data_IF_985306236606
#
_entry.id   IF_985306236606
#
_cell.length_a   1.000
_cell.length_b   1.000
_cell.length_c   1.000
_cell.angle_alpha   90.00
_cell.angle_beta   90.00
_cell.angle_gamma   90.00
#
_symmetry.space_group_name_H-M   'P 1'
#
loop_
_entity.id
_entity.type
_entity.pdbx_description
1 polymer ?
#
# COMPACT_ATOMS: atom_id res chain seq x y z
N UNK A 1 -3.31 18.12 24.87
CA UNK A 1 -2.68 17.50 23.57
C UNK A 1 -1.99 16.55 23.87
N UNK A 2 -2.33 15.43 24.14
CA UNK A 2 -1.37 14.18 24.42
C UNK A 2 0.31 14.34 23.13
N UNK A 3 1.47 13.70 24.03
CA UNK A 3 2.02 13.44 23.19
C UNK A 3 2.94 11.86 23.18
N UNK A 4 3.02 11.56 21.96
CA UNK A 4 3.17 9.80 21.58
C UNK A 4 4.76 9.98 21.12
N UNK A 5 5.56 8.13 21.81
CA UNK A 5 7.23 8.31 21.96
C UNK A 5 7.01 6.99 20.91
N UNK A 6 6.69 6.55 19.41
CA UNK A 6 7.09 5.80 18.73
C UNK A 6 8.61 5.25 18.82
N UNK A 7 8.89 4.12 18.73
CA UNK A 7 10.30 3.66 18.93
C UNK A 7 11.01 3.60 17.56
N UNK A 8 10.01 3.31 16.21
CA UNK A 8 10.20 3.25 15.10
C UNK A 8 9.78 4.36 13.77
N UNK A 9 10.07 4.45 12.96
CA UNK A 9 9.58 5.00 11.91
C UNK A 9 10.06 4.74 10.72
N UNK A 10 9.28 4.66 9.23
CA UNK A 10 9.05 4.75 8.06
C UNK A 10 10.28 5.96 7.93
N UNK A 11 10.96 6.08 7.18
CA UNK A 11 12.40 6.78 6.46
C UNK A 11 11.61 8.38 6.00
N UNK A 12 10.32 8.34 5.54
CA UNK A 12 9.62 9.38 4.68
C UNK A 12 9.16 10.21 5.98
N UNK A 13 9.02 9.84 7.22
CA UNK A 13 7.93 10.30 8.08
C UNK A 13 9.07 11.25 8.76
N UNK A 14 10.33 12.67 7.91
CA UNK A 14 10.68 13.67 8.91
C UNK A 14 11.00 14.14 9.27
N UNK A 15 9.69 14.76 9.89
CA UNK A 15 9.24 15.47 10.87
C UNK A 15 9.82 15.21 12.04
N UNK A 16 10.61 15.27 12.81
CA UNK A 16 10.81 15.28 13.81
C UNK A 16 9.80 15.11 15.00
N UNK A 17 8.70 16.31 15.12
CA UNK A 17 7.44 16.31 16.44
C UNK A 17 6.43 16.94 14.55
N UNK A 18 5.74 16.05 15.22
CA UNK A 18 4.01 16.16 13.88
C UNK A 18 3.38 16.53 15.09
N UNK A 19 1.96 17.45 14.81
CA UNK A 19 0.98 17.83 15.14
C UNK A 19 0.15 16.97 14.11
N UNK A 20 -0.48 16.08 14.55
CA UNK A 20 -2.03 15.21 13.46
C UNK A 20 -3.29 15.09 14.25
N UNK A 21 -3.99 14.59 13.19
CA UNK A 21 -5.56 14.84 13.83
C UNK A 21 -5.74 13.10 13.69
N UNK A 22 -6.46 12.83 14.33
CA UNK A 22 -7.13 11.51 14.27
C UNK A 22 -7.89 11.36 13.16
N UNK A 23 -7.28 10.41 12.24
CA UNK A 23 -8.98 10.38 11.54
C UNK A 23 -9.48 8.74 11.15
N UNK A 24 -9.18 7.48 11.69
CA UNK A 24 -9.41 6.32 11.99
C UNK A 24 -8.90 5.74 12.77
N UNK A 25 -8.98 4.63 13.37
CA UNK A 25 -9.10 3.88 14.40
C UNK A 25 -9.23 2.68 14.60
N UNK A 26 -7.77 1.67 14.02
CA UNK A 26 -8.97 -0.08 14.64
C UNK A 26 -7.52 -0.33 15.16
N UNK A 27 -8.03 -2.02 15.01
CA UNK A 27 -7.31 -2.82 16.29
C UNK A 27 -5.75 -2.86 16.18
N UNK A 28 -5.15 -2.60 15.71
CA UNK A 28 -3.72 -2.31 15.33
C UNK A 28 -2.77 -0.99 14.62
N UNK A 29 -4.14 -0.47 13.98
CA UNK A 29 -3.34 0.99 13.70
C UNK A 29 -4.19 2.41 13.99
N UNK A 30 -3.97 3.03 14.30
CA UNK A 30 -4.12 4.71 14.24
C UNK A 30 -3.39 5.23 13.12
N UNK A 31 -4.46 6.07 12.25
CA UNK A 31 -4.72 7.03 11.08
C UNK A 31 -4.51 8.47 11.33
N UNK A 32 -3.72 8.91 11.17
CA UNK A 32 -3.67 10.52 11.43
C UNK A 32 -3.94 11.06 9.96
N UNK A 33 -4.35 12.09 9.88
CA UNK A 33 -4.31 13.57 8.82
C UNK A 33 -3.73 14.51 9.31
N UNK A 34 -2.64 14.22 8.31
CA UNK A 34 -1.45 16.24 8.78
C UNK A 34 -1.86 17.05 8.19
N UNK A 35 -0.94 18.06 8.63
CA UNK A 35 -1.27 19.76 7.96
C UNK A 35 -0.85 19.50 6.97
N UNK A 36 -0.31 18.73 6.16
CA UNK A 36 -0.24 18.96 4.52
C UNK A 36 -1.17 17.64 4.02
N UNK A 37 -2.58 17.50 4.71
CA UNK A 37 -3.56 16.46 4.02
C UNK A 37 -3.07 14.82 3.68
N UNK A 38 -1.70 14.99 4.41
CA UNK A 38 -1.11 13.51 4.16
C UNK A 38 -1.63 12.59 5.38
N UNK A 39 -1.76 11.19 5.20
CA UNK A 39 -1.96 10.22 5.77
C UNK A 39 -0.34 10.08 7.00
N UNK A 40 -0.68 9.88 7.71
CA UNK A 40 0.43 9.16 9.05
C UNK A 40 -0.40 8.12 9.61
N UNK A 41 0.31 7.51 9.89
CA UNK A 41 -0.02 6.36 11.12
C UNK A 41 0.64 5.96 12.40
N UNK A 42 0.07 5.21 13.32
CA UNK A 42 0.51 4.19 14.34
C UNK A 42 0.43 2.89 14.48
N UNK A 43 1.36 2.40 14.01
CA UNK A 43 1.07 0.88 14.00
C UNK A 43 1.73 -0.14 15.15
N UNK A 44 1.16 -1.26 15.44
CA UNK A 44 1.82 -1.93 16.50
C UNK A 44 2.38 -3.16 16.08
N UNK A 45 2.32 -3.50 14.38
CA UNK A 45 3.28 -4.57 14.21
C UNK A 45 4.21 -4.20 13.45
N UNK A 46 5.52 -4.65 12.98
CA UNK A 46 6.45 -3.88 11.91
C UNK A 46 5.99 -4.54 10.60
N UNK A 47 5.24 -5.68 10.34
CA UNK A 47 4.57 -6.01 9.03
C UNK A 47 3.47 -5.25 8.29
N UNK A 48 2.93 -4.55 9.58
CA UNK A 48 1.65 -3.32 8.77
C UNK A 48 2.74 -2.22 8.49
N UNK A 49 3.64 -2.00 8.60
CA UNK A 49 4.54 -0.34 7.86
C UNK A 49 4.22 0.02 6.78
N UNK A 50 4.00 1.03 6.43
CA UNK A 50 3.19 1.81 5.58
C UNK A 50 4.46 3.11 5.04
N UNK A 51 3.97 4.26 3.91
CA UNK A 51 4.45 5.25 4.62
C UNK A 51 4.14 6.43 5.14
N UNK A 52 4.86 6.87 5.96
CA UNK A 52 4.95 7.77 6.58
C UNK A 52 3.95 6.85 8.06
N UNK A 53 4.76 5.33 8.26
CA UNK A 53 4.15 4.80 9.67
C UNK A 53 5.35 5.21 10.69
N UNK A 54 4.89 5.06 11.88
CA UNK A 54 5.56 4.92 12.84
C UNK A 54 5.05 3.82 14.11
N UNK A 55 6.34 2.75 14.63
CA UNK A 55 5.79 1.72 15.71
C UNK A 55 5.81 2.28 17.01
N UNK A 56 4.88 1.91 18.26
CA UNK A 56 4.33 1.51 18.70
C UNK A 56 4.08 0.07 19.69
N UNK A 57 4.56 0.09 21.04
CA UNK A 57 4.46 -1.11 21.52
C UNK A 57 2.92 -0.94 22.02
N UNK A 58 1.85 -0.35 22.26
CA UNK A 58 0.63 -0.15 22.08
C UNK A 58 0.13 1.34 22.00
N UNK A 59 -1.43 0.96 21.42
CA UNK A 59 -2.16 2.26 20.62
C UNK A 59 -2.25 2.70 21.73
N UNK A 60 -2.13 4.37 21.64
CA UNK A 60 -3.03 4.52 22.82
C UNK A 60 -4.75 4.90 22.85
N UNK A 61 -5.15 5.01 23.53
CA UNK A 61 -6.88 5.46 23.64
C UNK A 61 -7.24 6.71 23.03
N UNK A 62 -7.60 7.29 21.77
CA UNK A 62 -7.75 8.38 21.17
C UNK A 62 -9.21 8.23 20.52
N UNK A 63 -9.90 9.55 20.40
CA UNK A 63 -11.14 9.63 19.42
C UNK A 63 -11.01 10.40 17.92
N UNK A 64 -11.71 9.95 17.21
CA UNK A 64 -11.85 10.46 16.45
C UNK A 64 -11.96 12.29 15.82
N UNK A 65 -10.72 12.91 15.20
CA UNK A 65 -11.24 14.26 15.43
C UNK A 65 -10.21 14.77 16.46
N UNK A 66 -9.66 14.42 17.24
CA UNK A 66 -8.55 14.62 18.45
C UNK A 66 -7.23 14.97 17.52
N UNK A 67 -6.64 16.04 17.95
CA UNK A 67 -5.35 16.43 17.64
C UNK A 67 -4.20 15.51 18.68
N UNK A 68 -3.23 15.02 18.21
CA UNK A 68 -2.10 14.34 19.20
C UNK A 68 -0.85 14.98 18.55
N UNK A 69 0.11 14.99 19.67
CA UNK A 69 1.72 15.24 18.99
C UNK A 69 2.35 14.16 18.98
N UNK A 70 3.23 13.35 17.91
CA UNK A 70 4.02 12.39 17.84
C UNK A 70 5.35 12.95 17.26
N UNK A 71 6.22 12.76 18.60
CA UNK A 71 7.46 13.20 18.60
C UNK A 71 8.98 11.65 18.01
N UNK A 72 9.18 11.87 17.54
CA UNK A 72 10.25 11.19 16.74
C UNK A 72 11.89 11.22 17.20
N UNK A 73 11.91 12.18 18.23
CA UNK A 73 13.51 12.08 18.68
C UNK A 73 13.49 11.39 18.51
N UNK A 74 13.27 9.92 19.41
CA UNK A 74 13.52 8.39 19.98
C UNK A 74 13.70 7.50 18.94
N UNK A 75 12.99 7.97 17.67
CA UNK A 75 12.93 6.89 16.72
C UNK A 75 13.68 6.36 16.17
N UNK A 76 13.69 5.12 15.71
CA UNK A 76 15.08 5.13 14.70
C UNK A 76 14.48 4.76 13.32
N UNK A 77 14.93 4.23 12.21
CA UNK A 77 14.54 4.01 11.04
C UNK A 77 14.36 2.45 10.54
N UNK A 78 13.02 1.97 11.00
CA UNK A 78 12.81 0.88 10.68
C UNK A 78 12.18 0.36 9.35
N UNK A 79 11.87 1.12 8.39
CA UNK A 79 11.68 0.56 7.28
C UNK A 79 11.80 1.90 6.55
N UNK A 80 12.19 1.72 5.06
CA UNK A 80 12.01 2.53 3.94
C UNK A 80 11.24 2.17 2.89
N UNK A 81 9.58 2.73 2.61
CA UNK A 81 8.91 2.49 1.96
C UNK A 81 9.20 3.03 0.47
N UNK A 82 10.19 3.53 0.16
CA UNK A 82 10.92 3.61 -1.27
C UNK A 82 11.13 2.36 -2.09
N UNK A 83 10.46 2.15 -3.45
CA UNK A 83 10.10 1.60 -4.06
C UNK A 83 11.32 2.06 -5.51
N UNK A 84 12.42 1.17 -5.58
CA UNK A 84 13.42 1.71 -6.90
C UNK A 84 13.11 0.29 -8.10
N UNK A 85 13.52 0.60 -9.31
CA UNK A 85 13.38 -0.29 -10.22
C UNK A 85 14.61 -1.18 -9.75
N UNK A 86 14.15 -2.90 -10.20
CA UNK A 86 15.09 -3.84 -9.61
C UNK A 86 15.91 -3.34 -10.45
N UNK A 87 17.03 -4.36 -9.87
CA UNK A 87 18.47 -4.51 -11.01
C UNK A 87 18.05 -5.80 -11.09
N UNK A 88 17.70 -6.71 -10.96
CA UNK A 88 17.71 -8.34 -11.24
C UNK A 88 15.96 -8.38 -11.59
N UNK A 89 15.73 -9.18 -12.86
CA UNK A 89 14.43 -9.31 -13.17
C UNK A 89 13.88 -9.88 -12.00
N UNK A 90 12.43 -10.11 -12.11
CA UNK A 90 11.88 -11.14 -11.07
C UNK A 90 12.33 -12.48 -11.76
N UNK A 91 12.45 -13.93 -11.06
CA UNK A 91 12.36 -15.08 -11.38
C UNK A 91 11.11 -15.62 -11.67
N UNK A 92 11.40 -16.02 -13.67
CA UNK A 92 10.71 -16.72 -13.87
C UNK A 92 10.46 -18.32 -13.23
N UNK A 93 10.81 -18.58 -12.52
CA UNK A 93 9.98 -19.71 -11.64
C UNK A 93 9.01 -19.45 -10.59
N UNK A 94 8.67 -18.18 -10.37
CA UNK A 94 7.71 -17.54 -9.96
C UNK A 94 6.37 -17.49 -11.00
N UNK A 95 6.89 -17.33 -12.00
CA UNK A 95 5.85 -16.51 -13.26
C UNK A 95 4.24 -17.52 -13.44
N UNK A 96 4.32 -19.00 -12.79
CA UNK A 96 2.96 -19.28 -13.02
C UNK A 96 2.13 -19.12 -11.72
N UNK A 97 2.84 -18.86 -10.74
CA UNK A 97 2.32 -18.46 -9.27
C UNK A 97 1.85 -17.34 -9.82
N UNK A 98 2.34 -16.01 -9.98
CA UNK A 98 2.02 -14.95 -10.66
C UNK A 98 0.42 -14.50 -11.52
N UNK A 99 0.83 -15.49 -12.37
CA UNK A 99 -0.04 -15.66 -13.50
C UNK A 99 -1.47 -15.82 -13.21
N UNK A 100 -1.73 -17.05 -11.89
CA UNK A 100 -2.70 -17.50 -11.46
C UNK A 100 -3.68 -15.98 -10.65
N UNK A 101 -2.52 -15.34 -10.47
CA UNK A 101 -3.04 -13.67 -9.12
C UNK A 101 -4.91 -13.01 -10.50
N UNK A 102 -4.28 -12.86 -11.61
CA UNK A 102 -5.48 -12.35 -12.18
C UNK A 102 -6.65 -13.17 -12.39
N UNK A 103 -6.81 -14.43 -11.66
CA UNK A 103 -7.63 -15.40 -11.55
C UNK A 103 -8.42 -15.19 -10.17
N UNK A 104 -7.73 -14.07 -9.39
CA UNK A 104 -8.73 -13.43 -8.46
C UNK A 104 -9.84 -12.75 -8.89
N UNK A 105 -9.56 -11.88 -10.20
CA UNK A 105 -10.66 -11.53 -10.90
C UNK A 105 -11.99 -11.92 -11.51
N UNK A 106 -11.66 -12.82 -11.26
CA UNK A 106 -12.92 -13.99 -11.73
C UNK A 106 -14.23 -14.25 -10.31
N UNK A 107 -13.61 -13.48 -9.40
CA UNK A 107 -14.74 -13.15 -8.34
C UNK A 107 -15.41 -12.91 -8.29
N UNK A 108 -17.11 -13.00 -8.47
CA UNK A 108 -18.15 -11.86 -8.79
C UNK A 108 -17.89 -10.96 -8.16
N UNK A 109 -17.32 -10.30 -6.84
CA UNK A 109 -17.20 -9.26 -6.11
C UNK A 109 -16.69 -8.42 -7.31
N UNK A 110 -15.66 -8.51 -8.35
CA UNK A 110 -14.69 -7.96 -8.79
C UNK A 110 -15.10 -7.88 -10.29
N UNK A 111 -16.29 -8.21 -10.69
CA UNK A 111 -17.29 -8.15 -12.00
C UNK A 111 -16.89 -6.47 -12.71
N UNK A 112 -17.13 -5.80 -12.01
CA UNK A 112 -17.08 -4.30 -12.10
C UNK A 112 -15.83 -3.69 -12.28
N UNK A 113 -14.69 -4.37 -12.42
CA UNK A 113 -13.14 -4.38 -12.58
C UNK A 113 -13.13 -4.87 -14.09
N UNK A 114 -13.50 -5.63 -15.03
CA UNK A 114 -13.16 -6.74 -15.96
C UNK A 114 -13.83 -5.50 -16.92
N UNK A 115 -14.63 -4.63 -16.85
CA UNK A 115 -14.95 -3.54 -18.46
C UNK A 115 -13.67 -2.85 -18.04
N UNK A 116 -12.86 -2.63 -17.50
CA UNK A 116 -11.64 -1.58 -17.60
C UNK A 116 -10.19 -1.84 -17.34
N UNK A 117 -10.15 -3.32 -17.78
CA UNK A 117 -8.59 -3.79 -17.77
C UNK A 117 -7.53 -3.33 -18.76
N UNK A 118 -8.71 -2.39 -19.96
CA UNK A 118 -7.61 -1.84 -20.77
C UNK A 118 -7.57 -0.77 -20.28
N UNK A 119 -8.04 0.64 -19.95
CA UNK A 119 -8.17 1.28 -19.01
C UNK A 119 -7.99 1.54 -17.57
N UNK A 120 -7.08 1.25 -16.60
CA UNK A 120 -7.38 0.46 -15.74
C UNK A 120 -7.54 1.61 -14.33
N UNK A 121 -6.87 2.96 -15.41
CA UNK A 121 -7.17 4.59 -13.63
C UNK A 121 -8.69 4.53 -13.93
N UNK A 122 -9.50 4.09 -14.64
CA UNK A 122 -10.89 4.12 -14.61
C UNK A 122 -11.38 3.36 -13.35
N UNK A 123 -10.65 2.38 -12.69
CA UNK A 123 -10.98 1.70 -12.02
C UNK A 123 -10.89 2.10 -10.58
N UNK A 124 -10.08 3.69 -10.30
CA UNK A 124 -10.25 4.06 -8.90
C UNK A 124 -11.48 4.64 -8.69
N UNK A 125 -11.97 4.38 -7.25
CA UNK A 125 -13.09 4.40 -6.70
C UNK A 125 -14.24 3.17 -6.98
N UNK A 126 -14.15 1.72 -8.01
CA UNK A 126 -14.53 1.07 -8.66
C UNK A 126 -14.57 0.04 -7.52
N UNK A 127 -15.83 -0.74 -6.84
CA UNK A 127 -15.78 -1.98 -6.22
C UNK A 127 -16.20 -2.26 -4.90
N UNK A 128 -16.47 -2.98 -4.17
CA UNK A 128 -17.07 -3.10 -2.69
C UNK A 128 -15.56 -2.56 -1.79
N UNK A 129 -15.97 -2.04 -0.37
CA UNK A 129 -15.01 -1.99 0.69
C UNK A 129 -14.74 -0.49 1.26
N UNK A 130 -14.07 -0.44 2.47
CA UNK A 130 -13.51 0.75 2.82
C UNK A 130 -12.15 1.41 1.76
N UNK A 131 -11.60 0.17 1.17
CA UNK A 131 -10.61 0.52 -0.17
C UNK A 131 -11.45 -0.27 -1.10
N UNK A 132 -12.00 0.83 -2.19
CA UNK A 132 -12.47 0.12 -3.04
C UNK A 132 -11.69 -0.95 -3.90
N UNK A 133 -11.99 -2.46 -4.57
CA UNK A 133 -11.41 -3.45 -5.02
C UNK A 133 -10.48 -2.38 -6.34
N UNK A 134 -11.25 -1.50 -6.80
CA UNK A 134 -10.28 -0.93 -8.17
C UNK A 134 -9.14 -0.31 -8.03
N UNK A 135 -8.96 0.37 -6.41
CA UNK A 135 -8.19 1.17 -5.75
C UNK A 135 -6.63 0.35 -5.58
N UNK A 136 -7.02 -0.94 -4.98
CA UNK A 136 -6.35 -2.08 -4.58
C UNK A 136 -5.39 -2.35 -5.91
N UNK A 137 -6.12 -2.97 -6.27
CA UNK A 137 -5.94 -2.99 -8.38
C UNK A 137 -4.82 -2.26 -8.35
N UNK A 138 -5.20 -1.00 -8.57
CA UNK A 138 -4.38 0.42 -9.31
C UNK A 138 -3.45 0.54 -8.35
N UNK A 139 -2.95 0.62 -7.20
CA UNK A 139 -2.04 0.24 -6.17
C UNK A 139 -1.03 -1.02 -6.89
N UNK A 140 -1.64 -1.89 -6.70
CA UNK A 140 -0.77 -3.31 -7.32
C UNK A 140 -0.13 -2.98 -8.61
N UNK A 141 -0.70 -2.43 -9.51
CA UNK A 141 -0.37 -1.88 -10.73
C UNK A 141 0.90 -0.72 -11.13
N UNK A 142 0.48 0.13 -10.20
CA UNK A 142 1.37 0.85 -10.43
C UNK A 142 2.58 0.87 -9.39
N UNK A 143 2.65 -0.33 -8.31
CA UNK A 143 3.56 -1.12 -7.62
C UNK A 143 4.44 -1.37 -8.33
N UNK A 144 3.54 -2.50 -9.55
CA UNK A 144 4.48 -3.76 -10.65
C UNK A 144 5.49 -2.61 -11.33
N UNK A 145 4.78 -1.65 -12.16
CA UNK A 145 5.63 -0.57 -12.99
C UNK A 145 6.61 0.19 -12.18
N UNK A 146 6.44 1.24 -11.30
CA UNK A 146 7.60 1.43 -10.50
C UNK A 146 8.86 0.15 -9.81
N UNK A 147 8.10 -1.11 -9.55
CA UNK A 147 9.24 -1.75 -9.58
C UNK A 147 10.01 -2.62 -10.90
N UNK A 148 9.32 -2.84 -11.71
CA UNK A 148 9.75 -3.07 -12.79
C UNK A 148 10.61 -1.70 -14.25
N UNK A 149 10.36 -0.48 -13.73
CA UNK A 149 10.70 0.31 -14.07
C UNK A 149 10.75 0.95 -15.08
N UNK A 150 8.95 0.66 -15.41
CA UNK A 150 7.80 0.94 -16.34
C UNK A 150 7.41 2.42 -15.88
N UNK A 151 7.01 2.96 -17.08
CA UNK A 151 6.90 4.67 -16.48
C UNK A 151 5.54 4.53 -15.97
N UNK A 152 5.13 4.79 -15.11
CA UNK A 152 3.94 5.23 -15.11
C UNK A 152 3.01 6.91 -15.49
N UNK A 153 2.12 6.34 -16.41
CA UNK A 153 1.85 7.14 -17.04
C UNK A 153 0.58 8.17 -16.49
N UNK A 154 0.81 10.08 -17.03
CA UNK A 154 0.17 10.89 -16.25
C UNK A 154 -1.71 10.38 -15.85
N UNK A 155 -2.02 9.62 -16.88
CA UNK A 155 -3.46 9.30 -16.78
C UNK A 155 -4.12 8.74 -15.41
N UNK A 156 -3.08 8.28 -14.42
CA UNK A 156 -3.15 7.44 -13.31
C UNK A 156 -3.70 9.06 -12.11
N UNK A 157 -2.67 10.03 -12.65
CA UNK A 157 -2.37 11.11 -11.87
C UNK A 157 -3.53 12.13 -11.78
N UNK A 158 -4.49 12.29 -13.46
CA UNK A 158 -5.30 13.17 -13.85
C UNK A 158 -6.69 11.78 -12.79
N UNK A 159 -6.88 10.62 -13.23
CA UNK A 159 -7.59 9.90 -12.82
C UNK A 159 -7.83 10.07 -10.94
N UNK A 160 -6.78 10.26 -10.44
CA UNK A 160 -6.50 10.37 -9.51
C UNK A 160 -7.60 11.49 -8.23
N UNK A 161 -7.75 12.77 -9.58
CA UNK A 161 -8.08 14.16 -9.40
C UNK A 161 -9.36 13.85 -9.69
N UNK A 162 -9.65 13.14 -10.53
CA UNK A 162 -11.21 13.34 -11.15
C UNK A 162 -12.12 12.30 -10.67
N UNK A 163 -11.76 11.22 -10.10
CA UNK A 163 -12.25 10.27 -9.89
C UNK A 163 -12.31 10.26 -8.45
N UNK A 164 -13.71 10.15 -7.62
CA UNK A 164 -14.23 10.01 -6.57
C UNK A 164 -13.78 8.87 -6.17
N UNK A 165 -12.75 8.83 -4.91
CA UNK A 165 -12.65 7.24 -4.22
C UNK A 165 -12.77 7.98 -2.79
N UNK A 166 -12.41 7.07 -1.77
CA UNK A 166 -12.21 7.50 -0.27
C UNK A 166 -10.94 8.29 -0.05
N UNK A 167 -10.70 8.94 0.93
CA UNK A 167 -9.68 9.54 1.39
C UNK A 167 -8.45 8.66 1.62
N UNK A 168 -8.71 7.80 2.29
CA UNK A 168 -7.73 6.54 2.69
C UNK A 168 -7.05 6.12 1.27
N UNK A 169 -7.81 5.61 0.20
CA UNK A 169 -7.74 5.18 -1.43
C UNK A 169 -6.34 6.05 -1.57
N UNK A 170 -7.07 7.21 -2.12
CA UNK A 170 -6.15 8.48 -2.19
C UNK A 170 -5.24 8.92 -1.64
N UNK A 171 -4.61 8.52 -0.08
CA UNK A 171 -3.40 8.20 0.00
C UNK A 171 -2.64 7.21 -0.42
N UNK A 172 -2.85 6.06 -0.68
CA UNK A 172 -2.40 4.72 -1.09
C UNK A 172 -2.12 5.18 -2.43
N UNK A 173 -3.01 5.54 -3.02
CA UNK A 173 -2.76 5.58 -4.85
C UNK A 173 -1.37 6.49 -4.89
N UNK A 174 -1.32 7.41 -4.35
CA UNK A 174 -0.72 9.02 -4.29
C UNK A 174 0.88 8.42 -4.02
N UNK A 175 0.51 7.66 -3.15
CA UNK A 175 2.01 7.01 -2.11
C UNK A 175 2.70 6.18 -3.43
N UNK A 176 1.82 5.10 -4.25
CA UNK A 176 2.79 4.06 -5.11
C UNK A 176 3.00 5.32 -6.03
N UNK A 177 2.20 5.69 -6.38
CA UNK A 177 2.25 6.35 -7.62
C UNK A 177 3.71 8.04 -7.63
N UNK A 178 4.05 7.83 -6.23
CA UNK A 178 5.16 8.91 -5.62
C UNK A 178 6.76 7.97 -5.60
N UNK A 179 6.11 6.34 -5.89
CA UNK A 179 7.00 5.04 -5.78
C UNK A 179 7.44 4.85 -3.97
N UNK A 180 6.70 5.39 -3.49
CA UNK A 180 6.16 4.51 -1.78
C UNK A 180 5.27 2.89 -1.87
N UNK A 181 5.96 2.24 -0.88
CA UNK A 181 4.78 1.10 -1.31
C UNK A 181 5.17 0.49 0.41
N UNK A 182 4.23 0.21 0.68
CA UNK A 182 3.81 -0.54 1.99
C UNK A 182 5.08 -2.11 2.79
N UNK A 183 5.22 -2.39 3.59
CA UNK A 183 6.35 -3.40 3.48
C UNK A 183 5.85 -4.90 3.35
N UNK A 184 4.91 -5.28 3.17
CA UNK A 184 3.84 -6.26 2.58
C UNK A 184 4.15 -6.76 0.98
N UNK A 185 4.02 -5.39 0.43
CA UNK A 185 3.94 -5.41 -1.27
C UNK A 185 6.02 -5.51 -1.14
N UNK A 186 6.44 -4.75 -0.46
CA UNK A 186 8.09 -4.71 -0.45
C UNK A 186 8.56 -6.15 -0.39
N UNK A 187 8.05 -6.88 0.26
CA UNK A 187 8.75 -8.34 1.06
C UNK A 187 8.29 -9.05 -0.41
N UNK A 188 7.02 -9.01 -0.96
CA UNK A 188 6.97 -9.62 -2.10
C UNK A 188 7.87 -9.40 -3.21
N UNK A 189 8.24 -8.34 -3.39
CA UNK A 189 9.19 -7.63 -4.53
C UNK A 189 10.76 -8.33 -4.87
N UNK A 190 10.88 -8.24 -2.86
CA UNK A 190 12.19 -9.14 -2.70
C UNK A 190 12.21 -10.59 -3.21
N UNK A 191 11.76 -11.10 -3.08
CA UNK A 191 10.77 -12.50 -2.76
C UNK A 191 10.72 -13.06 -4.39
N UNK A 192 10.32 -12.33 -5.49
CA UNK A 192 10.52 -12.60 -6.52
C UNK A 192 11.51 -12.78 -7.14
N UNK A 193 12.57 -11.87 -6.59
CA UNK A 193 13.49 -12.09 -7.28
C UNK A 193 14.65 -12.96 -6.89
N UNK A 194 14.02 -13.59 -5.39
CA UNK A 194 15.17 -14.58 -4.94
C UNK A 194 14.14 -16.57 -5.36
N UNK A 195 14.83 -17.18 -4.95
CA UNK A 195 14.39 -18.86 -4.75
C UNK A 195 13.95 -19.39 -4.10
N UNK A 196 13.21 -18.83 -2.67
CA UNK A 196 13.40 -19.79 -1.78
C UNK A 196 11.43 -19.53 -1.55
N UNK A 197 11.11 -20.68 -1.61
CA UNK A 197 9.72 -20.91 -2.03
C UNK A 197 8.81 -20.55 -0.50
N UNK A 198 9.33 -20.67 0.45
CA UNK A 198 9.20 -20.38 1.64
C UNK A 198 8.49 -18.94 2.07
N UNK A 199 10.23 -17.89 1.36
CA UNK A 199 9.86 -16.56 1.58
C UNK A 199 9.28 -16.05 0.41
N UNK A 200 8.56 -16.47 -0.71
CA UNK A 200 7.65 -16.15 -1.59
C UNK A 200 6.30 -16.28 -0.67
N UNK A 201 5.69 -17.56 -0.52
CA UNK A 201 4.53 -18.29 -0.10
C UNK A 201 4.41 -17.31 0.84
N UNK A 202 5.34 -16.90 1.79
CA UNK A 202 5.36 -15.98 3.35
C UNK A 202 4.86 -14.67 3.03
N UNK A 203 5.16 -14.10 1.86
CA UNK A 203 4.91 -12.66 1.49
C UNK A 203 3.64 -12.56 0.50
N UNK A 204 3.07 -14.00 -0.32
CA UNK A 204 1.83 -13.71 -0.93
C UNK A 204 0.97 -13.70 0.60
N UNK A 205 1.09 -15.14 0.99
CA UNK A 205 0.17 -15.17 2.29
C UNK A 205 0.12 -13.82 3.23
N UNK A 206 0.78 -13.24 3.65
CA UNK A 206 0.82 -11.90 4.18
C UNK A 206 0.04 -10.88 3.84
N UNK A 207 0.20 -10.74 2.65
CA UNK A 207 -0.64 -10.31 1.85
C UNK A 207 -2.18 -10.27 1.40
N UNK A 208 -2.75 -12.04 1.50
CA UNK A 208 -3.67 -12.21 1.32
C UNK A 208 -4.38 -12.12 3.02
N UNK A 209 -3.55 -12.45 3.45
CA UNK A 209 -4.42 -12.04 5.08
C UNK A 209 -4.91 -10.73 5.52
N UNK A 210 -4.26 -10.00 4.74
CA UNK A 210 -4.15 -7.91 4.68
C UNK A 210 -5.53 -7.87 4.29
N UNK A 211 -6.89 -7.88 4.58
CA UNK A 211 -8.30 -7.93 3.84
C UNK A 211 -8.55 -8.52 2.80
N UNK A 212 -8.62 -10.04 2.86
CA UNK A 212 -8.89 -10.87 1.74
C UNK A 212 -9.59 -10.59 0.51
N UNK A 213 -10.36 -9.35 0.41
CA UNK A 213 -10.73 -8.99 -0.56
C UNK A 213 -9.63 -7.82 -1.21
N UNK A 214 -9.20 -7.26 -0.63
CA UNK A 214 -8.14 -5.67 -1.10
C UNK A 214 -6.62 -6.44 -1.73
N UNK A 215 -5.74 -7.67 -0.34
CA UNK A 215 -5.26 -8.35 -0.91
C UNK A 215 -5.06 -9.22 -2.01
N UNK A 216 -6.75 -9.89 -2.84
CA UNK A 216 -6.52 -10.37 -4.05
C UNK A 216 -6.88 -9.60 -5.02
N UNK A 217 -7.07 -8.50 -4.83
CA UNK A 217 -7.51 -6.92 -5.55
C UNK A 217 -6.04 -6.62 -5.89
N UNK A 218 -4.98 -6.06 -5.09
CA UNK A 218 -4.18 -5.88 -5.46
C UNK A 218 -2.90 -6.85 -6.00
N UNK A 219 -3.00 -8.29 -5.57
CA UNK A 219 -2.37 -9.13 -6.34
C UNK A 219 -2.39 -9.21 -7.93
N UNK A 220 -3.74 -8.85 -8.41
CA UNK A 220 -4.49 -9.40 -9.82
C UNK A 220 -3.80 -8.36 -10.63
N UNK A 221 -3.57 -6.65 -9.47
CA UNK A 221 -3.63 -5.44 -10.59
C UNK A 221 -1.48 -5.65 -10.59
N UNK A 222 -0.65 -6.13 -9.44
CA UNK A 222 0.39 -6.43 -9.43
C UNK A 222 0.89 -7.54 -10.91
N UNK A 223 0.13 -8.41 -10.72
CA UNK A 223 0.34 -9.45 -11.74
C UNK A 223 0.15 -9.01 -13.19
N UNK A 224 -0.96 -8.25 -13.59
CA UNK A 224 -1.58 -7.64 -14.64
C UNK A 224 -0.11 -6.44 -14.95
N UNK A 225 0.44 -5.42 -14.16
CA UNK A 225 1.74 -4.98 -14.08
C UNK A 225 2.81 -5.77 -14.95
N UNK A 226 3.44 -6.80 -14.05
CA UNK A 226 4.21 -7.86 -14.47
C UNK A 226 4.25 -8.56 -15.73
N UNK A 227 3.12 -8.91 -16.43
CA UNK A 227 2.49 -9.53 -17.55
C UNK A 227 2.90 -8.56 -18.81
N UNK A 228 2.99 -6.56 -18.36
CA UNK A 228 2.47 -6.28 -18.94
C UNK A 228 0.56 -6.06 -19.48
N UNK A 229 0.35 -4.56 -20.10
CA UNK A 229 -1.08 -4.58 -19.98
C UNK A 229 -0.99 -5.18 -22.11
N UNK A 230 -1.47 -5.71 -22.36
CA UNK A 230 -1.90 -7.16 -23.72
C UNK A 230 -2.87 -5.94 -24.37
#
# INVERSE_FOLDING_TARGET
MITLYPFERSSDWQKIESVVKVHSIYSKVINFEGDDNRRYSLITREVDYLPRASLIEALPVLRTGESVRVSQELSSVGFDPSINPVSEPANLLWQPLWSEWRRFLLDDRFECLLDQLENPERMIGLGPGTTPAGDDFVTGLITAFRWTGVEVGERFFKALEKNGTTWFSTQMIRDALNGYIWKRGYKLCQALVGSSASEFLSAVGSILQWGHLSGRAWLAGFSTGLEGIS
#
